data_IF_828111679239
#
_entry.id   IF_828111679239
#
_cell.length_a   1.000
_cell.length_b   1.000
_cell.length_c   1.000
_cell.angle_alpha   90.00
_cell.angle_beta   90.00
_cell.angle_gamma   90.00
#
_symmetry.space_group_name_H-M   'P 1'
#
loop_
_entity.id
_entity.type
_entity.pdbx_description
1 polymer ?
#
# COMPACT_ATOMS: atom_id res chain seq x y z
N UNK A 1 33.47 -0.64 5.68
CA UNK A 1 34.79 -0.56 4.73
C UNK A 1 34.21 0.58 4.01
N UNK A 2 34.21 2.14 4.00
CA UNK A 2 34.83 3.13 3.25
C UNK A 2 35.78 2.61 2.32
N UNK A 3 37.01 2.06 2.72
CA UNK A 3 38.17 1.85 1.84
C UNK A 3 38.13 0.87 0.24
N UNK A 4 36.57 0.81 0.45
CA UNK A 4 36.35 -0.34 -0.87
C UNK A 4 35.24 0.70 -1.93
N UNK A 5 35.22 1.91 -1.28
CA UNK A 5 33.74 2.96 -2.37
C UNK A 5 35.03 3.43 -2.83
N UNK A 6 35.05 3.99 -4.00
CA UNK A 6 36.26 5.03 -4.17
C UNK A 6 35.86 6.37 -4.02
N UNK A 7 35.11 6.72 -2.99
CA UNK A 7 34.79 8.20 -2.62
C UNK A 7 36.12 9.44 -2.36
N UNK A 8 36.75 8.74 -1.51
CA UNK A 8 38.48 9.95 -2.26
C UNK A 8 39.21 9.33 -2.66
N UNK A 9 39.89 10.12 -3.52
CA UNK A 9 41.05 10.52 -4.30
C UNK A 9 42.28 9.90 -3.80
N UNK A 10 42.96 8.74 -4.72
CA UNK A 10 44.03 8.20 -4.21
C UNK A 10 45.24 9.06 -3.25
N UNK A 11 45.70 10.11 -4.00
CA UNK A 11 46.41 11.08 -3.10
C UNK A 11 46.07 11.58 -1.70
N UNK A 12 44.69 11.43 -1.38
CA UNK A 12 44.29 11.52 -0.14
C UNK A 12 44.03 10.53 0.45
N UNK A 13 44.04 9.30 0.52
CA UNK A 13 44.55 7.92 0.92
C UNK A 13 45.95 7.65 1.48
N UNK A 14 46.97 7.86 0.69
CA UNK A 14 48.06 7.70 1.06
C UNK A 14 48.56 8.75 1.85
N UNK A 15 47.83 9.46 2.09
CA UNK A 15 48.48 10.72 3.35
C UNK A 15 47.74 10.08 4.93
N UNK A 16 48.60 10.22 5.91
CA UNK A 16 49.16 9.21 6.84
C UNK A 16 47.82 9.82 8.08
N UNK A 17 48.14 11.14 8.08
CA UNK A 17 46.96 11.85 8.50
C UNK A 17 45.38 11.55 8.23
N UNK A 18 45.35 11.91 7.10
CA UNK A 18 43.96 10.97 7.10
C UNK A 18 43.37 9.65 7.17
N UNK A 19 44.27 8.87 6.87
CA UNK A 19 44.08 7.38 7.36
C UNK A 19 43.90 7.15 9.04
N UNK A 20 44.02 8.10 9.89
CA UNK A 20 44.14 8.82 10.95
C UNK A 20 43.22 9.07 11.28
N UNK A 21 42.16 10.41 10.61
CA UNK A 21 40.92 11.21 10.85
C UNK A 21 39.96 9.67 10.03
N UNK A 22 40.38 8.89 9.15
CA UNK A 22 39.06 8.23 8.71
C UNK A 22 38.78 7.08 9.90
N UNK A 23 39.87 6.57 10.27
CA UNK A 23 40.32 5.57 11.21
C UNK A 23 39.45 6.25 12.94
N UNK A 24 39.37 7.47 13.31
CA UNK A 24 39.13 7.80 14.39
C UNK A 24 37.47 8.34 13.83
N UNK A 25 37.04 8.57 12.44
CA UNK A 25 35.78 8.54 12.25
C UNK A 25 34.99 7.34 12.24
N UNK A 26 35.20 6.43 11.63
CA UNK A 26 34.87 5.41 11.37
C UNK A 26 33.82 4.80 12.48
N UNK A 27 33.43 4.83 13.97
CA UNK A 27 32.36 4.57 14.70
C UNK A 27 31.47 5.43 14.52
N UNK A 28 32.00 6.77 14.25
CA UNK A 28 30.30 7.66 14.04
C UNK A 28 29.77 7.48 12.80
N UNK A 29 30.39 6.76 11.72
CA UNK A 29 30.03 6.32 9.88
C UNK A 29 28.94 4.89 10.49
N UNK A 30 29.74 4.01 11.56
CA UNK A 30 29.14 3.00 11.70
C UNK A 30 28.09 3.28 12.39
N UNK A 31 27.68 3.71 13.07
CA UNK A 31 26.53 4.57 14.07
C UNK A 31 25.55 5.09 13.14
N UNK A 32 25.64 5.52 11.99
CA UNK A 32 24.91 6.64 11.09
C UNK A 32 24.69 5.36 10.12
N UNK A 33 25.37 4.20 9.80
CA UNK A 33 25.11 2.96 8.72
C UNK A 33 24.37 2.33 10.21
N UNK A 34 24.25 2.23 10.99
CA UNK A 34 22.94 1.32 11.88
C UNK A 34 21.65 2.33 11.93
N UNK A 35 21.84 3.43 12.33
CA UNK A 35 20.37 4.32 12.15
C UNK A 35 19.98 3.45 10.73
N UNK A 36 20.84 4.27 9.72
CA UNK A 36 19.53 4.08 8.42
C UNK A 36 19.01 2.07 8.37
N UNK A 37 19.57 1.86 8.80
CA UNK A 37 19.37 0.07 8.84
C UNK A 37 18.39 0.30 9.90
N UNK A 38 17.95 0.85 10.81
CA UNK A 38 17.23 0.62 11.34
C UNK A 38 16.01 1.67 11.09
N UNK A 39 16.37 2.31 10.71
CA UNK A 39 14.83 3.54 9.85
C UNK A 39 14.53 2.38 8.92
N UNK A 40 15.11 1.67 7.36
CA UNK A 40 14.66 1.31 6.84
C UNK A 40 13.85 0.06 7.53
N UNK A 41 14.11 -0.98 8.88
CA UNK A 41 13.71 -1.48 9.47
C UNK A 41 12.15 -1.03 10.00
N UNK A 42 11.94 0.48 10.20
CA UNK A 42 10.92 0.82 10.73
C UNK A 42 9.69 1.01 9.62
N UNK A 43 10.36 1.07 8.46
CA UNK A 43 9.44 0.85 7.08
C UNK A 43 8.56 -0.42 6.83
N UNK A 44 8.61 -1.04 7.43
CA UNK A 44 7.65 -2.38 7.17
C UNK A 44 7.06 -2.92 8.73
N UNK A 45 5.89 -3.12 8.93
CA UNK A 45 5.32 -3.60 9.85
C UNK A 45 5.59 -4.55 10.08
N UNK A 46 6.40 -5.59 9.54
CA UNK A 46 6.73 -6.78 9.81
C UNK A 46 8.24 -6.75 10.85
N UNK A 47 9.04 -5.75 10.96
CA UNK A 47 9.68 -5.70 11.76
C UNK A 47 10.15 -4.19 11.94
N UNK A 48 8.84 -3.63 12.07
CA UNK A 48 8.89 -2.18 12.85
C UNK A 48 9.05 -2.31 14.52
N UNK A 49 9.95 -1.73 15.28
CA UNK A 49 10.03 -2.01 16.88
C UNK A 49 8.80 -0.47 17.25
N UNK A 50 9.55 0.43 16.78
CA UNK A 50 9.43 1.79 17.24
C UNK A 50 7.99 2.45 16.91
N UNK A 51 7.82 2.08 15.66
CA UNK A 51 6.82 2.93 14.45
C UNK A 51 5.71 1.82 14.82
N UNK A 52 5.74 1.15 15.50
CA UNK A 52 4.15 0.37 15.82
C UNK A 52 3.09 0.99 16.26
N UNK A 53 3.05 1.98 16.70
CA UNK A 53 2.01 3.18 17.12
C UNK A 53 1.14 3.81 16.07
N UNK A 54 2.58 4.07 15.15
CA UNK A 54 2.12 5.04 13.67
C UNK A 54 0.93 4.61 13.07
N UNK A 55 1.81 2.86 12.72
CA UNK A 55 0.46 2.03 12.05
C UNK A 55 -0.30 1.86 12.29
N UNK A 56 -0.40 1.66 14.08
CA UNK A 56 -2.18 1.69 14.47
C UNK A 56 -3.08 2.49 14.33
N UNK A 57 -2.26 3.72 14.50
CA UNK A 57 -3.25 4.84 14.03
C UNK A 57 -3.73 5.11 12.79
N UNK A 58 -2.47 4.94 11.83
CA UNK A 58 -3.20 4.83 10.51
C UNK A 58 -4.39 3.33 10.34
N UNK A 59 -4.42 2.31 10.65
CA UNK A 59 -5.25 1.19 10.50
C UNK A 59 -6.33 1.39 11.41
N UNK A 60 -6.11 2.60 12.69
CA UNK A 60 -7.91 2.77 13.69
C UNK A 60 -7.60 1.62 14.72
N UNK A 61 -6.52 1.33 15.01
CA UNK A 61 -6.64 -0.39 16.29
C UNK A 61 -6.21 1.14 17.04
N UNK A 62 -6.64 0.55 19.00
CA UNK A 62 -6.29 0.54 19.83
C UNK A 62 -4.74 -0.14 20.39
N UNK A 63 -3.93 0.47 20.71
CA UNK A 63 -2.74 -0.48 21.21
C UNK A 63 -3.09 -1.35 22.55
N UNK A 64 -2.97 -2.98 22.32
CA UNK A 64 -3.48 -3.48 23.01
C UNK A 64 -2.96 -5.26 23.60
N UNK A 65 -2.16 -5.49 24.51
CA UNK A 65 -1.24 -6.40 24.52
C UNK A 65 0.36 -6.07 24.24
N UNK A 66 0.67 -7.62 23.95
CA UNK A 66 2.18 -7.45 23.80
C UNK A 66 2.35 -7.10 22.27
N UNK A 67 3.50 -6.38 21.94
CA UNK A 67 4.60 -6.29 20.89
C UNK A 67 4.27 -7.07 19.89
N UNK A 68 4.00 -8.46 19.76
CA UNK A 68 4.01 -9.60 19.21
C UNK A 68 2.46 -8.91 18.70
N UNK A 69 1.48 -9.53 19.37
CA UNK A 69 -0.03 -9.56 19.21
C UNK A 69 -0.37 -8.13 18.17
N UNK A 70 0.43 -7.25 18.85
CA UNK A 70 0.20 -5.68 18.04
C UNK A 70 0.51 -5.70 16.34
N UNK A 71 1.70 -6.22 15.80
CA UNK A 71 1.89 -6.55 15.35
C UNK A 71 1.14 -7.76 14.39
N UNK A 72 0.89 -8.48 15.16
CA UNK A 72 -0.25 -9.75 14.05
C UNK A 72 -1.51 -8.99 14.03
N UNK A 73 -1.82 -8.51 14.75
CA UNK A 73 -3.12 -7.64 14.39
C UNK A 73 -3.09 -6.69 13.32
N UNK A 74 -2.22 -5.82 13.09
CA UNK A 74 -1.88 -5.19 11.59
C UNK A 74 -1.50 -5.74 10.58
N UNK A 75 -0.72 -6.67 10.69
CA UNK A 75 -0.49 -8.18 9.54
C UNK A 75 -1.69 -8.44 9.38
N UNK A 76 -2.99 -8.45 10.15
CA UNK A 76 -4.42 -9.55 9.99
C UNK A 76 -5.35 -7.97 9.63
N UNK A 77 -5.33 -6.53 9.60
CA UNK A 77 -5.54 -5.58 9.32
C UNK A 77 -5.38 -5.24 7.77
N UNK A 78 -4.07 -5.74 7.36
CA UNK A 78 -3.17 -5.32 6.31
C UNK A 78 -3.68 -6.42 5.24
N UNK A 79 -3.50 -8.00 5.56
CA UNK A 79 -4.20 -8.47 4.57
C UNK A 79 -5.79 -9.00 4.90
N UNK A 80 -6.57 -8.28 5.66
CA UNK A 80 -8.06 -8.36 5.24
C UNK A 80 -8.52 -7.33 4.20
N UNK A 81 -8.37 -7.68 3.42
CA UNK A 81 -9.06 -7.09 2.36
C UNK A 81 -10.31 -7.09 2.89
N UNK A 82 -10.66 -5.96 3.19
CA UNK A 82 -12.43 -5.70 3.72
C UNK A 82 -13.42 -6.52 2.35
N UNK A 83 -14.00 -7.28 2.97
CA UNK A 83 -15.15 -8.35 2.22
C UNK A 83 -15.64 -6.97 0.77
N UNK A 84 -15.46 -7.65 -0.30
CA UNK A 84 -15.88 -6.10 -1.06
C UNK A 84 -17.49 -6.13 -1.03
N UNK A 85 -17.64 -5.13 0.03
CA UNK A 85 -19.28 -5.17 0.19
C UNK A 85 -19.55 -4.12 -1.01
N UNK A 86 -20.76 -5.11 -0.77
CA UNK A 86 -21.64 -3.86 -2.60
C UNK A 86 -21.98 -2.56 -2.24
N UNK A 87 -21.54 -2.03 -0.97
CA UNK A 87 -21.38 -0.43 -1.16
C UNK A 87 -20.24 -0.09 -1.10
N UNK A 88 -18.98 -0.53 -0.83
CA UNK A 88 -18.19 -0.50 -1.18
C UNK A 88 -17.58 -0.62 -2.73
N UNK A 89 -17.66 -1.69 -3.14
CA UNK A 89 -17.73 -1.74 -4.68
C UNK A 89 -17.92 -0.16 -5.61
N UNK A 90 -19.02 -0.46 -4.99
CA UNK A 90 -20.50 0.93 -5.78
C UNK A 90 -19.68 2.23 -5.29
N UNK A 91 -19.13 3.03 -4.22
CA UNK A 91 -18.36 3.72 -3.93
C UNK A 91 -16.99 3.67 -4.67
N UNK A 92 -16.15 2.80 -4.67
CA UNK A 92 -14.92 2.65 -5.45
C UNK A 92 -15.06 3.25 -6.85
N UNK A 93 -15.98 2.29 -7.50
CA UNK A 93 -16.28 2.41 -8.84
C UNK A 93 -16.81 3.58 -9.51
N UNK A 94 -17.47 4.35 -8.37
CA UNK A 94 -18.32 6.15 -8.38
C UNK A 94 -16.93 6.77 -8.71
N UNK A 95 -15.83 6.43 -7.42
CA UNK A 95 -14.53 7.18 -7.75
C UNK A 95 -13.85 7.29 -9.12
N UNK A 96 -14.02 5.71 -9.32
CA UNK A 96 -12.87 6.00 -10.62
C UNK A 96 -13.42 6.48 -11.65
N UNK A 97 -14.63 6.06 -11.82
CA UNK A 97 -15.79 6.51 -13.25
C UNK A 97 -16.27 7.80 -13.27
N UNK A 98 -16.38 8.59 -11.92
CA UNK A 98 -17.28 9.75 -11.74
C UNK A 98 -18.41 9.64 -12.09
N UNK A 99 -19.17 8.33 -12.43
CA UNK A 99 -20.84 8.26 -12.69
C UNK A 99 -21.00 7.45 -11.32
N UNK A 100 -22.00 7.53 -10.92
CA UNK A 100 -23.14 6.77 -10.05
C UNK A 100 -23.17 5.46 -10.22
N UNK A 101 -22.58 4.70 -9.43
CA UNK A 101 -22.38 3.28 -9.76
C UNK A 101 -23.51 2.40 -8.55
N UNK A 102 -23.65 1.36 -9.22
CA UNK A 102 -25.10 0.60 -8.31
C UNK A 102 -24.78 -0.91 -8.81
N UNK A 103 -24.51 -1.76 -7.93
CA UNK A 103 -24.56 -3.23 -8.09
C UNK A 103 -25.57 -4.08 -7.70
N UNK A 104 -25.87 -4.86 -8.06
CA UNK A 104 -26.60 -6.20 -8.27
C UNK A 104 -26.36 -7.10 -8.21
N UNK A 105 -25.91 -7.89 -6.71
CA UNK A 105 -25.95 -9.11 -6.36
C UNK A 105 -26.56 -10.60 -6.92
N UNK A 106 -27.00 -11.37 -7.68
CA UNK A 106 -27.87 -12.44 -7.66
C UNK A 106 -26.71 -14.05 -7.63
N UNK A 107 -27.03 -13.78 -6.06
CA UNK A 107 -26.34 -15.00 -5.01
C UNK A 107 -26.57 -16.62 -5.58
N UNK A 108 -27.89 -17.20 -6.23
CA UNK A 108 -28.02 -17.93 -6.22
C UNK A 108 -27.62 -18.53 -8.18
N UNK A 109 -26.95 -17.44 -8.82
CA UNK A 109 -26.51 -17.53 -10.33
C UNK A 109 -24.67 -17.42 -9.86
N UNK A 110 -23.93 -17.36 -8.74
CA UNK A 110 -22.62 -16.57 -8.59
C UNK A 110 -22.24 -15.74 -9.34
N UNK A 111 -23.37 -14.45 -9.21
CA UNK A 111 -22.85 -13.41 -10.38
C UNK A 111 -23.68 -11.73 -9.82
N UNK A 112 -22.70 -11.05 -10.13
CA UNK A 112 -23.32 -9.62 -9.74
C UNK A 112 -22.99 -8.47 -11.59
N UNK A 113 -24.25 -7.46 -11.13
CA UNK A 113 -24.26 -6.88 -11.90
C UNK A 113 -24.05 -5.75 -11.41
N UNK A 114 -22.78 -4.65 -12.44
CA UNK A 114 -22.65 -3.29 -12.26
C UNK A 114 -23.52 -2.34 -13.08
N UNK A 115 -24.30 -1.69 -12.75
CA UNK A 115 -24.75 -0.59 -13.43
C UNK A 115 -24.04 0.64 -12.72
N UNK A 116 -23.77 1.39 -14.22
CA UNK A 116 -23.06 2.92 -14.16
C UNK A 116 -24.09 3.32 -14.70
N UNK A 117 -24.68 4.66 -14.04
CA UNK A 117 -25.37 5.28 -14.77
C UNK A 117 -24.76 6.50 -15.13
N UNK A 118 -24.60 7.00 -16.40
CA UNK A 118 -23.76 7.82 -17.29
C UNK A 118 -25.23 9.17 -17.31
N UNK A 119 -24.66 10.05 -17.44
CA UNK A 119 -26.09 11.62 -18.03
C UNK A 119 -25.08 12.06 -18.71
N UNK A 120 -23.56 12.86 -18.33
CA UNK A 120 -23.35 13.28 -19.31
C UNK A 120 -21.63 13.23 -19.46
N UNK A 121 -20.70 12.14 -18.59
CA UNK A 121 -19.85 11.38 -18.78
C UNK A 121 -19.88 10.29 -19.51
N UNK A 122 -19.18 9.39 -21.00
CA UNK A 122 -19.38 8.37 -20.59
C UNK A 122 -17.71 7.54 -20.25
N UNK A 123 -18.18 6.75 -19.08
CA UNK A 123 -17.43 6.12 -18.60
C UNK A 123 -16.22 5.50 -19.34
N UNK A 124 -14.98 5.36 -18.99
CA UNK A 124 -13.91 4.31 -19.92
C UNK A 124 -14.27 3.15 -19.52
N UNK A 125 -15.33 2.11 -20.57
CA UNK A 125 -15.77 0.64 -20.16
C UNK A 125 -14.61 -0.34 -19.96
N UNK A 126 -13.59 -0.27 -20.63
CA UNK A 126 -12.41 -0.80 -20.75
C UNK A 126 -11.76 -1.15 -19.30
N UNK A 127 -11.27 0.50 -18.99
CA UNK A 127 -10.71 0.44 -17.47
C UNK A 127 -11.08 -0.23 -16.52
N UNK A 128 -12.86 0.52 -16.13
CA UNK A 128 -13.93 -0.23 -15.30
C UNK A 128 -13.70 -1.56 -15.39
N UNK A 129 -13.93 -2.33 -16.55
CA UNK A 129 -13.83 -3.42 -16.52
C UNK A 129 -12.74 -4.35 -16.21
N UNK A 130 -11.27 -3.68 -16.11
CA UNK A 130 -10.29 -4.63 -15.71
C UNK A 130 -10.20 -4.03 -14.34
N UNK A 131 -10.99 -3.22 -13.64
CA UNK A 131 -10.38 -2.80 -12.66
C UNK A 131 -11.40 -4.02 -11.98
N UNK A 132 -12.88 -3.93 -12.10
CA UNK A 132 -13.86 -4.83 -11.60
C UNK A 132 -13.26 -6.33 -11.58
N UNK A 133 -12.52 -6.61 -12.71
CA UNK A 133 -11.73 -7.95 -12.90
C UNK A 133 -10.81 -7.89 -11.16
N UNK A 134 -10.21 -7.32 -11.25
CA UNK A 134 -9.26 -6.96 -10.19
C UNK A 134 -10.05 -7.03 -8.63
N UNK A 135 -11.03 -6.83 -8.57
CA UNK A 135 -11.70 -6.79 -7.25
C UNK A 135 -12.70 -7.80 -6.99
N UNK A 136 -12.82 -8.22 -7.62
CA UNK A 136 -14.23 -9.34 -8.06
C UNK A 136 -13.10 -11.27 -7.48
N UNK A 137 -13.98 -11.77 -6.93
CA UNK A 137 -13.31 -12.81 -6.35
C UNK A 137 -13.29 -13.92 -7.92
N UNK A 138 -12.45 -14.83 -7.63
CA UNK A 138 -12.09 -15.28 -9.24
C UNK A 138 -13.53 -16.18 -9.42
N UNK A 139 -13.80 -16.73 -8.91
CA UNK A 139 -15.74 -17.47 -8.75
C UNK A 139 -16.84 -16.74 -9.58
N UNK A 140 -16.96 -15.67 -9.26
CA UNK A 140 -17.95 -15.12 -8.97
C UNK A 140 -17.93 -14.25 -10.70
N UNK A 141 -19.05 -14.13 -11.26
CA UNK A 141 -19.40 -13.81 -12.85
C UNK A 141 -19.42 -12.22 -12.34
N UNK A 142 -19.17 -11.23 -13.73
CA UNK A 142 -19.57 -10.03 -13.53
C UNK A 142 -20.00 -9.47 -14.80
N UNK A 143 -20.79 -8.76 -15.07
CA UNK A 143 -21.25 -7.98 -16.23
C UNK A 143 -21.55 -6.75 -15.56
N UNK A 144 -21.18 -5.42 -16.75
CA UNK A 144 -21.08 -4.31 -16.74
C UNK A 144 -22.24 -3.89 -17.85
N UNK A 145 -23.33 -3.33 -17.16
CA UNK A 145 -24.53 -2.79 -17.89
C UNK A 145 -24.37 -1.09 -17.49
N UNK A 146 -24.36 -0.13 -18.97
CA UNK A 146 -24.16 0.89 -18.73
C UNK A 146 -26.10 1.70 -18.85
N UNK A 147 -26.67 2.17 -18.33
CA UNK A 147 -27.89 2.60 -18.16
C UNK A 147 -27.59 4.37 -18.47
N UNK A 148 -27.96 4.97 -19.45
CA UNK A 148 -28.03 6.30 -20.09
C UNK A 148 -29.74 6.66 -19.23
N UNK A 149 -29.59 7.48 -18.44
CA UNK A 149 -31.05 8.68 -18.53
C UNK A 149 -31.11 9.01 -20.04
N UNK A 150 -32.18 8.57 -20.34
CA UNK A 150 -33.06 9.18 -21.45
C UNK A 150 -34.12 10.27 -20.34
N UNK A 151 -33.79 11.48 -20.12
CA UNK A 151 -34.77 12.68 -19.16
C UNK A 151 -35.97 12.45 -20.06
N UNK A 152 -37.27 12.25 -19.34
CA UNK A 152 -38.27 12.21 -19.71
C UNK A 152 -39.09 13.64 -19.18
#
# INVERSE_FOLDING_TARGET
>A
MLNTVNLLSVLTLDMPQAAELLEAEQPELDNVSAHVEQTISELSISTCRVTVPRYEAIFGLEPSGTLAERIAALIIQLNSRPPATKKYLEELLTAVTGCRCRIEEYYSQYRFRVYIKSVEVIPDMEKTAAFVRLLKPAHLSAALCLQRQTQG
#
